data_IF_732981819973
#
_entry.id   IF_732981819973
#
_cell.length_a   1.000
_cell.length_b   1.000
_cell.length_c   1.000
_cell.angle_alpha   90.00
_cell.angle_beta   90.00
_cell.angle_gamma   90.00
#
_symmetry.space_group_name_H-M   'P 1'
#
loop_
_entity.id
_entity.type
_entity.pdbx_description
1 polymer ?
#
# COMPACT_ATOMS: atom_id res chain seq x y z
N UNK A 1 -51.41 14.57 -32.74
CA UNK A 1 -51.16 14.38 -31.32
C UNK A 1 -49.74 13.36 -31.09
N UNK A 2 -48.78 13.73 -31.37
CA UNK A 2 -47.41 12.75 -31.29
C UNK A 2 -46.99 13.35 -30.15
N UNK A 3 -46.72 11.86 -29.20
CA UNK A 3 -46.38 12.02 -28.05
C UNK A 3 -44.67 11.98 -28.17
N UNK A 4 -44.14 12.88 -27.44
CA UNK A 4 -42.71 13.05 -26.92
C UNK A 4 -41.41 11.96 -27.23
N UNK A 5 -40.64 12.05 -27.78
CA UNK A 5 -39.41 10.50 -27.95
C UNK A 5 -39.12 10.43 -26.39
N UNK A 6 -38.90 9.42 -25.75
CA UNK A 6 -38.30 9.07 -24.99
C UNK A 6 -36.86 8.79 -25.35
N UNK A 7 -35.70 9.38 -23.72
CA UNK A 7 -34.60 9.11 -24.81
C UNK A 7 -33.82 8.07 -24.82
N UNK A 8 -33.04 7.59 -26.26
CA UNK A 8 -32.49 6.21 -26.46
C UNK A 8 -31.71 5.92 -25.74
N UNK A 9 -31.72 5.61 -24.64
CA UNK A 9 -30.22 4.75 -23.81
C UNK A 9 -29.72 3.83 -24.43
N UNK A 10 -28.56 4.02 -25.40
CA UNK A 10 -27.59 3.20 -25.77
C UNK A 10 -27.46 2.06 -24.75
N UNK A 11 -27.30 1.23 -24.31
CA UNK A 11 -26.76 0.29 -23.53
C UNK A 11 -25.26 0.26 -23.61
N UNK A 12 -24.57 0.81 -22.21
CA UNK A 12 -23.50 0.96 -22.12
C UNK A 12 -23.05 -0.74 -22.47
N UNK A 13 -21.98 -1.24 -22.95
CA UNK A 13 -21.05 -2.37 -23.56
C UNK A 13 -19.89 -2.44 -22.93
N UNK A 14 -19.57 -3.47 -21.95
CA UNK A 14 -18.53 -4.15 -21.44
C UNK A 14 -17.50 -3.77 -22.97
N UNK A 15 -16.00 -3.25 -22.96
CA UNK A 15 -15.64 -3.30 -24.08
C UNK A 15 -14.29 -4.32 -24.11
N UNK A 16 -14.25 -5.64 -22.89
CA UNK A 16 -13.81 -6.54 -22.83
C UNK A 16 -14.51 -7.83 -23.54
N UNK A 17 -15.91 -7.84 -23.08
CA UNK A 17 -16.47 -9.21 -23.64
C UNK A 17 -17.82 -8.68 -24.67
N UNK A 18 -18.15 -7.47 -24.66
CA UNK A 18 -19.58 -6.73 -25.00
C UNK A 18 -20.49 -6.77 -24.56
N UNK A 19 -20.45 -7.63 -23.35
CA UNK A 19 -21.88 -7.89 -22.72
C UNK A 19 -22.22 -6.21 -22.28
N UNK A 20 -24.06 -6.46 -22.31
CA UNK A 20 -24.71 -5.21 -21.68
C UNK A 20 -24.20 -4.78 -20.46
N UNK A 21 -23.72 -3.26 -19.93
CA UNK A 21 -23.65 -3.11 -18.37
C UNK A 21 -24.75 -2.11 -17.65
N UNK A 22 -25.22 -2.19 -16.89
CA UNK A 22 -26.14 -1.46 -16.22
C UNK A 22 -25.75 0.41 -15.58
N UNK A 23 -26.38 0.86 -16.22
CA UNK A 23 -26.01 2.28 -16.18
C UNK A 23 -25.91 2.06 -14.39
N UNK A 24 -24.80 2.66 -13.31
CA UNK A 24 -24.96 3.01 -11.85
C UNK A 24 -24.31 4.24 -11.78
N UNK A 25 -25.02 4.85 -10.70
CA UNK A 25 -24.14 6.25 -10.03
C UNK A 25 -22.99 6.05 -9.80
N UNK A 26 -22.88 4.74 -9.48
CA UNK A 26 -21.10 4.44 -9.07
C UNK A 26 -19.90 4.84 -10.12
N UNK A 27 -19.04 5.50 -9.34
CA UNK A 27 -17.58 5.81 -10.63
C UNK A 27 -16.80 4.39 -10.94
N UNK A 28 -17.37 3.66 -10.57
CA UNK A 28 -16.90 2.17 -10.61
C UNK A 28 -18.00 0.59 -11.16
N UNK A 29 -17.92 0.11 -12.23
CA UNK A 29 -19.17 -0.66 -12.71
C UNK A 29 -17.96 -2.41 -12.99
N UNK A 30 -18.52 -2.79 -12.35
CA UNK A 30 -18.00 -4.44 -12.48
C UNK A 30 -18.80 -5.33 -13.52
N UNK A 31 -18.34 -5.51 -14.51
CA UNK A 31 -18.97 -6.34 -15.49
C UNK A 31 -19.75 -7.59 -14.99
N UNK A 32 -21.08 -7.84 -14.95
CA UNK A 32 -21.77 -9.23 -14.19
C UNK A 32 -21.11 -10.25 -15.31
N UNK A 33 -20.77 -10.23 -16.90
CA UNK A 33 -20.34 -11.68 -17.63
C UNK A 33 -18.79 -11.54 -17.58
N UNK A 34 -18.22 -10.37 -17.15
CA UNK A 34 -16.48 -10.94 -17.31
C UNK A 34 -15.93 -11.08 -16.33
N UNK A 35 -16.25 -9.95 -15.24
CA UNK A 35 -15.63 -9.54 -13.94
C UNK A 35 -14.60 -8.09 -14.07
N UNK A 36 -15.00 -7.92 -15.81
CA UNK A 36 -14.19 -6.40 -16.09
C UNK A 36 -14.65 -5.31 -15.13
N UNK A 37 -13.54 -4.37 -14.25
CA UNK A 37 -13.65 -3.58 -13.33
C UNK A 37 -13.76 -2.20 -14.46
N UNK A 38 -14.52 -1.10 -14.61
CA UNK A 38 -14.78 0.12 -15.14
C UNK A 38 -14.61 1.09 -14.18
N UNK A 39 -13.71 2.22 -14.61
CA UNK A 39 -13.74 3.33 -13.81
C UNK A 39 -14.64 4.56 -14.87
N UNK A 40 -15.84 4.77 -14.33
CA UNK A 40 -16.06 5.73 -15.11
C UNK A 40 -15.19 7.24 -14.72
N UNK A 41 -14.96 7.58 -16.15
CA UNK A 41 -14.34 9.19 -16.08
C UNK A 41 -15.53 10.24 -16.41
N UNK A 42 -15.35 10.90 -15.09
CA UNK A 42 -16.29 12.05 -15.05
C UNK A 42 -15.89 12.96 -16.23
N UNK A 43 -16.84 13.20 -17.18
CA UNK A 43 -16.22 14.59 -18.18
C UNK A 43 -16.57 15.69 -17.87
N UNK A 44 -15.89 16.92 -17.50
CA UNK A 44 -16.25 18.30 -17.24
C UNK A 44 -16.35 18.75 -18.37
N UNK A 45 -17.82 19.26 -18.75
CA UNK A 45 -18.20 20.02 -19.69
C UNK A 45 -18.14 21.13 -19.83
N UNK A 46 -16.94 21.66 -20.30
CA UNK A 46 -16.77 23.20 -21.03
C UNK A 46 -17.94 23.34 -21.86
N UNK A 47 -18.30 24.72 -21.56
CA UNK A 47 -19.34 25.11 -22.50
C UNK A 47 -18.72 25.46 -24.27
N UNK A 48 -19.17 24.38 -24.93
CA UNK A 48 -18.78 25.16 -26.65
C UNK A 48 -18.25 24.26 -27.40
N UNK A 49 -18.36 22.73 -27.23
CA UNK A 49 -18.54 21.68 -28.39
C UNK A 49 -18.84 20.74 -27.82
N UNK A 50 -19.83 20.69 -29.20
CA UNK A 50 -21.07 19.30 -29.21
C UNK A 50 -20.09 18.43 -30.35
N UNK A 51 -19.36 17.22 -29.60
CA UNK A 51 -18.57 16.61 -29.89
C UNK A 51 -18.76 15.37 -28.32
N UNK A 52 -19.56 14.01 -28.66
CA UNK A 52 -20.06 12.83 -27.85
C UNK A 52 -18.27 12.56 -27.55
N UNK A 53 -18.19 13.08 -26.53
CA UNK A 53 -17.01 12.77 -25.57
C UNK A 53 -17.14 11.12 -25.56
N UNK A 54 -16.23 10.42 -26.65
CA UNK A 54 -15.70 8.92 -25.90
C UNK A 54 -15.16 9.19 -24.36
N UNK A 55 -16.45 7.96 -23.81
CA UNK A 55 -15.98 8.09 -22.69
C UNK A 55 -14.63 6.97 -22.82
N UNK A 56 -13.21 7.83 -22.30
CA UNK A 56 -12.40 6.98 -22.58
C UNK A 56 -12.18 6.15 -20.74
N UNK A 57 -12.63 5.09 -20.99
CA UNK A 57 -13.29 4.26 -19.89
C UNK A 57 -11.70 3.43 -19.55
N UNK A 58 -10.82 4.12 -18.40
CA UNK A 58 -9.84 3.37 -18.27
C UNK A 58 -10.46 1.87 -17.51
N UNK A 59 -9.31 0.64 -18.38
CA UNK A 59 -10.17 -0.06 -18.18
C UNK A 59 -9.19 -0.96 -16.95
N UNK A 60 -9.45 -1.78 -16.60
CA UNK A 60 -8.73 -2.71 -15.11
C UNK A 60 -8.71 -3.97 -15.18
N UNK A 61 -7.58 -4.71 -15.08
CA UNK A 61 -7.68 -5.83 -14.32
C UNK A 61 -6.63 -6.82 -13.66
N UNK A 62 -7.25 -7.75 -12.74
CA UNK A 62 -6.69 -8.10 -11.76
C UNK A 62 -5.16 -9.01 -12.15
N UNK A 63 -4.42 -8.26 -11.56
CA UNK A 63 -2.77 -9.03 -11.83
C UNK A 63 -2.59 -9.93 -10.14
N UNK A 64 -1.90 -10.99 -10.71
CA UNK A 64 -1.91 -11.45 -9.34
C UNK A 64 -0.07 -11.72 -9.27
N UNK A 65 0.44 -11.49 -8.42
CA UNK A 65 2.09 -12.23 -8.21
C UNK A 65 2.00 -13.31 -7.30
N UNK A 66 2.67 -14.10 -8.02
CA UNK A 66 3.37 -15.56 -7.31
C UNK A 66 5.18 -15.53 -7.18
N UNK A 67 4.75 -15.98 -5.42
CA UNK A 67 6.29 -15.82 -4.86
C UNK A 67 7.24 -16.86 -5.62
N UNK A 68 7.43 -16.85 -6.98
CA UNK A 68 7.85 -18.35 -7.19
C UNK A 68 9.08 -18.53 -6.89
N UNK A 69 10.26 -17.69 -6.33
CA UNK A 69 11.53 -17.99 -5.55
C UNK A 69 11.47 -18.55 -4.48
N UNK A 70 10.57 -18.50 -3.60
CA UNK A 70 10.34 -18.42 -2.33
C UNK A 70 9.32 -19.57 -2.02
N UNK A 71 8.09 -19.14 -1.20
CA UNK A 71 6.73 -20.05 -0.60
C UNK A 71 6.50 -20.72 -1.78
N UNK A 72 6.35 -20.02 -3.35
CA UNK A 72 5.29 -21.08 -4.08
C UNK A 72 3.80 -20.67 -4.21
N UNK A 73 3.43 -19.46 -3.35
CA UNK A 73 2.67 -19.27 -2.89
C UNK A 73 1.56 -18.10 -3.51
N UNK A 74 0.56 -17.75 -4.12
CA UNK A 74 0.19 -16.36 -4.67
C UNK A 74 0.80 -15.43 -3.10
N UNK A 75 1.38 -14.78 -3.49
CA UNK A 75 1.78 -13.14 -2.25
C UNK A 75 0.96 -12.38 -2.42
N UNK A 76 0.10 -11.40 -3.25
CA UNK A 76 -0.75 -10.79 -3.63
C UNK A 76 -1.23 -10.52 -4.86
N UNK A 77 -2.25 -9.70 -5.11
CA UNK A 77 -3.40 -9.58 -5.91
C UNK A 77 -4.04 -8.12 -5.90
N UNK A 78 -3.89 -7.33 -7.01
CA UNK A 78 -4.34 -6.33 -7.01
C UNK A 78 -5.12 -5.78 -7.99
N UNK A 79 -5.74 -4.76 -8.52
CA UNK A 79 -6.39 -3.76 -9.97
C UNK A 79 -5.06 -3.35 -10.35
N UNK A 80 -4.99 -3.51 -11.92
CA UNK A 80 -3.87 -2.60 -12.04
C UNK A 80 -4.00 -2.23 -13.75
N UNK A 81 -4.11 -0.85 -14.33
CA UNK A 81 -4.53 -0.70 -15.68
C UNK A 81 -3.88 -1.62 -16.81
N UNK A 82 -5.07 -2.09 -17.96
CA UNK A 82 -4.68 -2.63 -18.81
C UNK A 82 -3.58 -2.18 -19.51
N UNK A 83 -2.43 -2.61 -20.10
CA UNK A 83 -1.53 -2.33 -20.85
C UNK A 83 -0.34 -1.88 -20.16
N UNK A 84 -0.44 -1.80 -18.87
CA UNK A 84 0.39 -0.82 -17.94
C UNK A 84 1.63 -2.29 -17.56
N UNK A 85 2.56 -1.97 -17.31
CA UNK A 85 4.13 -2.62 -17.21
C UNK A 85 3.67 -3.18 -15.58
N UNK A 86 4.07 -3.95 -14.80
CA UNK A 86 4.70 -4.47 -13.65
C UNK A 86 6.40 -4.51 -13.65
N UNK A 87 6.89 -4.29 -12.56
CA UNK A 87 8.40 -4.62 -12.33
C UNK A 87 8.66 -4.91 -10.74
N UNK A 88 9.19 -5.67 -10.91
CA UNK A 88 9.71 -6.15 -9.31
C UNK A 88 9.72 -7.87 -9.13
N UNK A 89 9.05 -7.65 -7.66
CA UNK A 89 8.52 -9.31 -6.70
C UNK A 89 8.82 -8.54 -5.44
N UNK A 90 8.85 -10.43 -4.88
CA UNK A 90 9.27 -10.63 -3.16
C UNK A 90 11.53 -10.88 -3.83
N UNK A 91 11.89 -10.40 -2.87
CA UNK A 91 13.07 -10.21 -2.47
C UNK A 91 13.56 -11.24 -0.63
N UNK A 92 14.09 -12.68 -1.16
CA UNK A 92 14.61 -13.07 0.65
C UNK A 92 15.82 -12.79 0.50
N UNK A 93 15.48 -12.42 2.01
CA UNK A 93 16.85 -11.79 2.75
C UNK A 93 17.76 -12.75 3.86
N UNK A 94 18.18 -14.09 3.49
CA UNK A 94 17.98 -15.00 4.18
C UNK A 94 19.49 -14.96 5.28
N UNK A 95 19.84 -13.89 5.48
CA UNK A 95 20.75 -13.17 6.74
C UNK A 95 20.16 -12.44 7.47
N UNK A 96 18.59 -11.81 7.02
CA UNK A 96 17.95 -11.15 7.90
C UNK A 96 17.02 -11.91 8.63
N UNK A 97 17.06 -12.52 9.58
CA UNK A 97 16.11 -13.33 10.29
C UNK A 97 14.83 -12.38 10.80
N UNK A 98 15.07 -11.04 11.11
CA UNK A 98 13.95 -10.43 11.25
C UNK A 98 13.14 -9.81 10.56
N UNK A 99 13.48 -9.62 9.26
CA UNK A 99 12.21 -9.86 8.01
C UNK A 99 13.20 -10.30 6.73
N UNK A 100 12.98 -11.70 6.80
CA UNK A 100 13.61 -12.85 5.85
C UNK A 100 13.30 -12.50 4.26
N UNK A 101 11.61 -11.61 4.55
CA UNK A 101 11.74 -11.29 2.84
C UNK A 101 10.95 -9.77 2.80
N UNK A 102 11.60 -9.05 1.27
CA UNK A 102 10.99 -7.81 1.42
C UNK A 102 10.35 -7.73 -0.10
N UNK A 103 9.32 -7.13 -0.15
CA UNK A 103 8.38 -6.72 -1.14
C UNK A 103 8.67 -5.08 -2.06
N UNK A 104 8.79 -5.05 -3.49
CA UNK A 104 9.17 -3.89 -3.95
C UNK A 104 9.00 -3.94 -5.63
N UNK A 105 7.73 -3.32 -5.78
CA UNK A 105 7.50 -3.15 -7.34
C UNK A 105 7.19 -1.92 -8.09
N UNK A 106 7.14 -2.00 -9.13
CA UNK A 106 6.41 -0.73 -9.68
C UNK A 106 5.75 -1.11 -10.90
N UNK A 107 4.25 -0.60 -10.92
CA UNK A 107 3.37 -0.22 -11.96
C UNK A 107 3.19 0.44 -12.70
N UNK A 108 3.73 0.75 -13.90
CA UNK A 108 4.03 1.95 -15.02
C UNK A 108 2.87 2.18 -15.99
N UNK A 109 3.05 3.06 -16.33
CA UNK A 109 2.21 3.24 -17.42
C UNK A 109 3.16 3.79 -18.46
N UNK A 110 3.31 2.66 -19.38
CA UNK A 110 4.52 2.92 -20.48
C UNK A 110 4.40 3.97 -21.93
N UNK A 111 3.10 4.90 -21.55
CA UNK A 111 2.58 6.02 -22.82
C UNK A 111 2.67 7.09 -21.87
N UNK A 112 2.68 7.32 -20.83
CA UNK A 112 2.60 8.73 -20.00
C UNK A 112 3.23 8.43 -18.52
N UNK A 113 2.84 9.36 -18.09
CA UNK A 113 3.99 9.81 -16.60
C UNK A 113 3.50 8.59 -15.06
N UNK A 114 1.96 8.27 -15.54
CA UNK A 114 2.21 7.48 -13.84
C UNK A 114 2.83 6.39 -13.65
N UNK A 115 2.66 5.93 -12.16
CA UNK A 115 3.51 5.11 -11.37
C UNK A 115 3.00 5.17 -10.61
N UNK A 116 2.67 4.14 -9.78
CA UNK A 116 2.65 3.56 -8.94
C UNK A 116 3.94 2.20 -8.33
N UNK A 117 4.35 2.74 -6.89
CA UNK A 117 5.37 1.96 -6.28
C UNK A 117 5.57 1.77 -5.11
N UNK A 118 5.88 0.24 -4.53
CA UNK A 118 5.76 0.00 -3.46
C UNK A 118 7.70 -0.19 -3.32
N UNK A 119 7.89 -0.02 -2.39
CA UNK A 119 9.60 0.19 -1.74
C UNK A 119 9.81 -0.87 -0.91
N UNK A 120 11.00 -1.62 -0.54
CA UNK A 120 11.30 -2.68 0.28
C UNK A 120 11.04 -2.07 1.50
N UNK A 121 10.33 -3.01 2.70
CA UNK A 121 10.85 -2.51 4.09
C UNK A 121 11.93 -2.48 4.11
N UNK A 122 12.27 -1.72 5.84
CA UNK A 122 13.72 -1.69 6.00
C UNK A 122 13.45 -1.88 7.70
N UNK A 123 14.66 -2.32 8.27
CA UNK A 123 14.24 -2.55 9.85
C UNK A 123 15.62 -2.18 10.30
N UNK A 124 15.98 -1.91 11.25
CA UNK A 124 16.88 -1.36 12.11
C UNK A 124 16.54 -1.81 13.29
N UNK A 125 18.18 -1.75 13.92
CA UNK A 125 18.34 -1.71 15.25
C UNK A 125 18.91 -0.76 16.29
N UNK A 126 19.07 -0.16 17.22
CA UNK A 126 19.68 0.80 17.88
C UNK A 126 19.68 0.10 19.56
N UNK A 127 20.92 0.33 20.19
CA UNK A 127 21.19 -0.24 21.51
C UNK A 127 21.68 1.57 22.22
N UNK A 128 21.32 1.52 22.93
CA UNK A 128 21.25 3.17 24.34
C UNK A 128 22.38 2.56 25.31
N UNK A 129 23.10 1.81 25.39
CA UNK A 129 24.29 1.45 25.73
C UNK A 129 25.63 1.62 24.88
N UNK A 130 26.36 2.39 25.43
CA UNK A 130 27.99 3.06 24.72
C UNK A 130 28.69 2.19 24.24
N UNK A 131 29.07 0.60 25.65
CA UNK A 131 29.66 -0.22 25.12
C UNK A 131 29.28 -0.85 24.13
N UNK A 132 27.92 -1.25 23.58
CA UNK A 132 27.13 -2.19 22.57
C UNK A 132 27.63 -0.95 21.02
N UNK A 133 27.28 0.33 21.36
CA UNK A 133 27.50 1.03 20.00
C UNK A 133 28.95 1.34 19.72
N UNK A 134 29.95 0.86 20.64
CA UNK A 134 31.50 0.66 20.00
C UNK A 134 32.00 -0.99 19.50
N UNK A 135 31.22 -1.38 19.73
CA UNK A 135 30.87 -3.03 19.20
C UNK A 135 30.06 -2.81 17.76
N UNK A 136 28.57 -2.11 17.91
CA UNK A 136 28.08 -2.34 16.54
C UNK A 136 28.11 -0.68 16.46
N UNK A 137 28.88 -0.09 15.29
CA UNK A 137 28.40 1.03 15.17
C UNK A 137 27.67 1.40 14.10
N UNK A 138 26.88 2.99 14.25
CA UNK A 138 26.40 3.25 13.06
C UNK A 138 26.98 2.71 11.58
N UNK A 139 25.49 2.05 10.81
CA UNK A 139 25.79 1.60 9.52
C UNK A 139 26.59 0.34 9.94
N UNK A 140 26.92 -0.56 10.66
CA UNK A 140 27.04 -1.96 10.49
C UNK A 140 25.48 -2.66 10.59
N UNK A 141 25.68 -4.07 10.75
CA UNK A 141 25.09 -5.29 10.78
C UNK A 141 25.02 -6.05 11.73
N UNK A 142 23.40 -5.77 12.90
CA UNK A 142 23.22 -6.73 13.48
C UNK A 142 22.02 -8.05 13.39
N UNK A 143 22.19 -8.81 13.45
CA UNK A 143 21.91 -9.98 12.79
C UNK A 143 20.71 -9.18 11.78
N UNK A 144 21.17 -9.18 10.93
CA UNK A 144 20.41 -8.29 9.25
C UNK A 144 20.07 -7.13 9.59
N UNK A 145 19.68 -6.68 11.04
CA UNK A 145 19.33 -5.41 10.63
C UNK A 145 20.54 -4.17 10.40
N UNK A 146 20.39 -3.01 10.34
CA UNK A 146 20.93 -2.19 9.98
C UNK A 146 20.69 -1.22 11.65
N UNK A 147 22.13 -1.11 11.91
CA UNK A 147 23.02 -0.17 13.33
C UNK A 147 22.06 1.31 12.74
N UNK A 148 21.03 2.10 13.42
CA UNK A 148 20.85 2.88 13.23
C UNK A 148 20.27 4.21 14.38
N UNK A 149 19.94 4.81 14.71
CA UNK A 149 19.14 5.79 16.03
C UNK A 149 17.80 5.58 15.35
N UNK A 150 16.78 5.47 15.90
CA UNK A 150 15.55 5.81 15.48
C UNK A 150 15.43 6.94 15.23
N UNK A 151 14.54 7.27 14.43
CA UNK A 151 14.03 8.46 13.72
C UNK A 151 12.59 8.58 13.12
N UNK A 152 11.80 9.46 13.54
CA UNK A 152 10.61 10.01 13.27
C UNK A 152 10.57 9.58 11.70
N UNK A 153 9.02 9.22 11.37
CA UNK A 153 8.76 9.03 9.69
C UNK A 153 9.31 10.23 9.08
N UNK A 154 9.51 11.43 9.56
CA UNK A 154 9.98 12.86 8.59
C UNK A 154 11.18 12.27 7.92
N UNK A 155 11.77 12.51 9.09
CA UNK A 155 13.22 12.39 9.00
C UNK A 155 14.29 11.02 8.31
N UNK A 156 12.95 9.74 8.41
CA UNK A 156 13.32 8.72 7.77
C UNK A 156 13.14 9.20 5.86
N UNK A 157 12.15 9.52 6.22
CA UNK A 157 12.19 9.65 4.60
C UNK A 157 13.25 10.80 3.58
N UNK A 158 13.35 11.70 4.59
CA UNK A 158 14.34 12.64 4.32
C UNK A 158 16.09 11.81 4.06
N UNK A 159 16.32 11.08 5.53
CA UNK A 159 17.54 10.31 5.59
C UNK A 159 17.34 9.04 4.94
N UNK A 160 16.61 8.29 4.11
CA UNK A 160 16.72 6.94 4.09
C UNK A 160 16.00 7.19 2.35
N UNK A 161 14.52 7.53 2.53
CA UNK A 161 14.26 7.27 0.96
C UNK A 161 14.36 7.91 -0.13
N UNK A 162 14.54 9.45 0.26
CA UNK A 162 14.81 10.10 -1.07
C UNK A 162 16.30 9.83 -1.31
N UNK A 163 17.54 9.92 -0.63
CA UNK A 163 18.57 9.60 -1.51
C UNK A 163 18.65 8.21 -1.90
N UNK A 164 17.81 6.93 -1.33
CA UNK A 164 17.88 5.57 -1.70
C UNK A 164 16.87 5.77 -3.31
N UNK A 165 15.91 6.39 -3.37
CA UNK A 165 15.09 6.31 -4.34
C UNK A 165 14.72 7.35 -5.32
N UNK A 166 15.13 8.49 -4.97
CA UNK A 166 15.38 9.58 -6.05
C UNK A 166 16.56 10.30 -6.04
N UNK A 167 17.91 9.99 -5.87
CA UNK A 167 19.61 10.48 -5.89
C UNK A 167 19.42 10.48 -7.56
N UNK A 168 18.85 10.10 -8.28
CA UNK A 168 19.07 9.86 -9.87
C UNK A 168 18.24 11.22 -10.35
N UNK A 169 17.60 12.20 -9.62
CA UNK A 169 16.41 12.90 -9.90
C UNK A 169 17.51 14.17 -10.06
N UNK A 170 16.80 14.93 -11.26
CA UNK A 170 17.03 17.01 -10.91
C UNK A 170 16.09 17.71 -9.97
N UNK A 171 16.43 18.89 -9.82
CA UNK A 171 15.43 19.42 -9.49
C UNK A 171 15.13 19.04 -8.60
N UNK A 172 15.20 18.60 -7.55
CA UNK A 172 13.89 17.90 -6.24
C UNK A 172 13.49 19.30 -5.44
N UNK A 173 11.89 18.97 -5.44
CA UNK A 173 11.94 20.12 -4.31
C UNK A 173 11.05 19.13 -3.38
N UNK A 174 10.81 19.83 -2.20
CA UNK A 174 9.74 19.16 -1.37
C UNK A 174 8.94 20.11 -1.27
N UNK A 175 7.11 19.88 -1.47
CA UNK A 175 6.20 20.88 -1.68
C UNK A 175 5.48 20.50 -0.66
N UNK A 176 5.05 19.37 0.14
CA UNK A 176 4.13 19.18 1.58
C UNK A 176 4.55 18.13 1.93
N UNK A 177 4.70 18.25 3.60
CA UNK A 177 5.02 16.78 4.53
C UNK A 177 3.49 16.56 5.03
N UNK A 178 3.33 15.61 5.39
CA UNK A 178 1.67 15.88 6.07
C UNK A 178 2.08 14.49 7.28
N UNK A 179 1.55 14.46 8.43
CA UNK A 179 1.16 13.60 9.36
C UNK A 179 -0.30 12.49 9.09
N UNK A 180 0.12 11.45 8.54
CA UNK A 180 -0.53 10.44 8.35
C UNK A 180 -1.01 9.62 9.58
N UNK A 181 -2.37 9.76 10.32
CA UNK A 181 -2.05 9.46 11.46
C UNK A 181 -2.99 8.18 11.58
N UNK A 182 -3.62 7.90 10.89
CA UNK A 182 -4.76 6.86 10.33
C UNK A 182 -4.01 5.23 9.54
N UNK A 183 -2.64 6.14 8.83
CA UNK A 183 -1.68 4.97 8.37
C UNK A 183 -1.31 3.73 8.96
N UNK A 184 -0.96 4.11 10.12
CA UNK A 184 -0.13 2.94 10.93
C UNK A 184 -1.41 1.66 11.32
N UNK A 185 -2.51 2.15 11.32
CA UNK A 185 -3.75 1.06 11.49
C UNK A 185 -4.03 0.39 10.08
N UNK A 186 -3.71 1.18 9.09
CA UNK A 186 -4.15 0.50 7.29
C UNK A 186 -2.67 -0.27 7.32
N UNK A 187 -1.51 0.04 7.78
CA UNK A 187 -0.44 -0.47 7.26
C UNK A 187 -0.16 -2.02 8.34
N UNK A 188 -1.37 -1.97 9.52
CA UNK A 188 -1.44 -3.38 10.48
C UNK A 188 0.23 -2.87 11.35
N UNK A 189 0.29 -1.82 11.85
CA UNK A 189 0.81 -1.74 12.17
C UNK A 189 0.75 -2.68 14.18
N UNK A 190 1.84 -3.91 14.55
CA UNK A 190 1.40 -4.44 15.21
C UNK A 190 2.09 -3.60 16.63
N UNK A 191 3.22 -2.85 16.73
CA UNK A 191 4.07 -1.86 17.15
C UNK A 191 3.61 -1.41 18.66
N UNK A 192 2.77 -0.26 18.50
CA UNK A 192 1.62 0.03 19.14
C UNK A 192 0.99 -1.36 20.61
N UNK A 193 0.60 -2.27 20.04
CA UNK A 193 0.46 -3.32 20.71
C UNK A 193 0.80 -4.38 21.62
N UNK A 194 2.50 -4.38 21.32
CA UNK A 194 3.13 -5.04 22.09
C UNK A 194 4.13 -3.41 22.92
N UNK A 195 3.32 -2.43 22.83
CA UNK A 195 4.17 -1.68 23.75
C UNK A 195 4.99 -0.90 22.85
N UNK A 196 5.32 -0.82 22.14
CA UNK A 196 5.79 0.69 20.94
C UNK A 196 4.89 1.53 20.47
N UNK A 197 4.98 2.23 19.24
CA UNK A 197 5.05 3.37 18.59
C UNK A 197 4.78 3.15 17.42
N UNK A 198 3.88 3.81 16.51
CA UNK A 198 3.92 3.62 15.11
C UNK A 198 3.39 5.12 14.60
N UNK A 199 3.93 5.70 13.74
CA UNK A 199 3.92 6.93 13.09
C UNK A 199 4.15 6.85 11.38
N UNK A 200 2.79 7.49 10.71
CA UNK A 200 2.72 7.39 9.43
C UNK A 200 2.84 9.18 8.82
N UNK A 201 3.20 8.71 7.65
CA UNK A 201 3.30 10.30 7.37
C UNK A 201 3.36 10.41 5.64
N UNK A 202 3.41 11.14 5.06
CA UNK A 202 3.06 11.46 3.46
C UNK A 202 3.98 12.62 2.97
N UNK A 203 4.60 12.60 1.80
CA UNK A 203 5.58 13.67 1.63
C UNK A 203 5.15 13.76 -0.01
N UNK A 204 4.97 15.28 -0.32
CA UNK A 204 4.92 15.42 -1.66
C UNK A 204 6.04 15.97 -2.10
N UNK A 205 6.56 15.73 -3.45
CA UNK A 205 7.49 15.85 -4.14
C UNK A 205 7.76 16.37 -5.43
N UNK A 206 8.04 17.47 -6.25
CA UNK A 206 8.66 17.62 -7.34
C UNK A 206 10.05 17.34 -8.12
N UNK A 207 9.75 16.97 -9.21
CA UNK A 207 11.14 16.49 -9.48
C UNK A 207 11.53 16.47 -10.92
N UNK A 208 12.59 16.84 -11.98
CA UNK A 208 13.11 16.07 -13.17
C UNK A 208 13.83 15.30 -13.55
N UNK A 209 13.06 14.40 -14.40
CA UNK A 209 13.46 12.71 -14.84
C UNK A 209 13.30 12.74 -16.72
N UNK A 210 14.63 12.56 -17.14
CA UNK A 210 14.12 12.86 -18.81
C UNK A 210 13.85 13.73 -19.18
N UNK A 211 13.58 15.06 -18.63
CA UNK A 211 13.46 16.15 -19.27
C UNK A 211 12.55 16.50 -19.06
N UNK A 212 11.51 16.03 -18.19
CA UNK A 212 10.10 15.71 -17.87
C UNK A 212 9.86 15.83 -16.00
N UNK A 213 9.17 16.83 -16.16
CA UNK A 213 9.03 17.32 -14.80
C UNK A 213 7.78 15.96 -13.88
N UNK A 214 7.50 15.86 -12.93
CA UNK A 214 6.64 15.06 -12.38
C UNK A 214 6.61 15.57 -10.79
N UNK A 215 5.07 15.33 -10.42
CA UNK A 215 4.72 15.19 -8.62
C UNK A 215 4.92 13.80 -8.35
N UNK A 216 5.10 13.44 -7.10
CA UNK A 216 5.02 12.04 -6.66
C UNK A 216 4.69 12.51 -4.72
N UNK A 217 3.41 11.37 -4.41
CA UNK A 217 3.48 11.88 -3.24
C UNK A 217 3.95 10.25 -2.38
N UNK A 218 4.76 10.14 -1.42
CA UNK A 218 5.58 9.18 -0.68
C UNK A 218 4.88 9.14 0.36
N UNK A 219 4.23 7.67 0.54
CA UNK A 219 3.68 7.48 2.29
C UNK A 219 4.56 6.36 2.52
N UNK A 220 4.54 6.63 4.32
CA UNK A 220 5.21 5.49 4.96
C UNK A 220 5.13 5.79 6.51
N UNK A 221 5.54 4.57 6.44
CA UNK A 221 5.01 4.04 8.35
C UNK A 221 6.27 3.71 9.44
N UNK A 222 6.59 4.73 10.36
CA UNK A 222 7.84 4.42 10.86
C UNK A 222 7.14 3.62 12.51
N UNK A 223 7.90 2.06 12.69
CA UNK A 223 7.03 1.19 13.55
C UNK A 223 8.46 1.19 14.85
N UNK A 224 8.41 1.63 15.94
CA UNK A 224 9.52 0.87 16.87
C UNK A 224 8.95 0.39 18.19
N UNK A 225 9.42 -0.89 18.31
CA UNK A 225 9.37 -1.71 19.59
C UNK A 225 10.76 -1.51 20.49
N UNK A 226 10.45 -1.44 21.66
CA UNK A 226 11.31 -1.35 22.50
C UNK A 226 11.36 -2.67 23.45
N UNK A 227 12.63 -2.89 23.87
CA UNK A 227 12.84 -4.05 24.76
C UNK A 227 13.62 -3.37 26.10
N UNK A 228 13.08 -3.28 26.75
CA UNK A 228 14.34 -3.29 28.25
C UNK A 228 14.86 -4.79 28.40
N UNK A 229 15.94 -3.90 28.36
CA UNK A 229 16.99 -5.05 28.72
C UNK A 229 17.77 -4.93 30.36
N UNK A 230 17.48 -5.83 31.26
CA UNK A 230 18.34 -5.55 32.98
C UNK A 230 19.90 -6.10 32.79
N UNK A 231 20.59 -5.10 33.08
CA UNK A 231 21.74 -5.26 33.10
C UNK A 231 22.59 -5.52 34.80
N UNK A 232 23.61 -5.67 34.81
CA UNK A 232 24.04 -5.23 36.09
C UNK A 232 24.97 -3.21 36.15
N UNK A 233 24.99 -2.75 35.07
CA UNK A 233 25.01 -1.24 35.11
C UNK A 233 23.94 -0.44 34.91
N UNK A 234 22.68 -0.97 35.03
CA UNK A 234 21.20 0.07 35.06
C UNK A 234 20.14 -0.60 33.41
N UNK A 235 19.41 0.19 33.38
CA UNK A 235 18.80 -0.20 32.46
C UNK A 235 18.87 0.06 31.30
N UNK A 236 18.64 -0.80 30.39
CA UNK A 236 19.20 -0.78 28.80
C UNK A 236 17.69 -0.72 27.91
N UNK A 237 17.92 -0.36 27.02
CA UNK A 237 16.99 -0.43 26.19
C UNK A 237 17.46 -0.63 24.26
N UNK A 238 16.90 -1.36 24.19
CA UNK A 238 17.30 -1.66 22.84
C UNK A 238 15.81 -1.67 21.77
N UNK A 239 15.84 -0.95 20.93
CA UNK A 239 14.72 -0.44 19.87
C UNK A 239 15.11 -0.92 18.98
N UNK A 240 13.90 -2.40 18.33
CA UNK A 240 13.64 -2.66 16.67
C UNK A 240 13.05 -1.20 15.79
N UNK A 241 13.24 -1.17 15.50
CA UNK A 241 12.65 -0.38 14.68
C UNK A 241 12.46 -0.51 12.93
N UNK A 242 11.39 -0.29 12.81
CA UNK A 242 11.29 -0.24 10.73
C UNK A 242 10.40 0.54 10.12
N UNK A 243 10.68 0.83 8.85
CA UNK A 243 10.29 1.75 7.97
C UNK A 243 9.65 0.81 7.17
N UNK A 244 8.25 0.79 6.75
CA UNK A 244 6.81 -0.16 6.66
C UNK A 244 6.16 0.50 5.86
N UNK A 245 5.64 -0.54 4.89
CA UNK A 245 4.26 0.29 3.95
C UNK A 245 4.87 1.58 3.03
N UNK A 246 5.78 1.17 2.93
CA UNK A 246 6.73 2.65 1.96
C UNK A 246 5.87 2.15 0.40
N UNK A 247 5.16 3.51 -0.05
CA UNK A 247 4.54 3.75 -1.59
C UNK A 247 4.04 4.65 -1.81
N UNK A 248 4.80 5.06 -2.85
CA UNK A 248 4.06 5.83 -4.09
C UNK A 248 3.51 6.41 -5.12
N UNK A 249 3.01 7.50 -5.28
CA UNK A 249 2.06 7.83 -6.82
C UNK A 249 3.01 8.81 -7.59
N UNK A 250 2.76 8.52 -8.84
CA UNK A 250 3.86 9.63 -9.40
C UNK A 250 2.87 9.77 -10.89
N UNK A 251 3.02 11.57 -10.81
CA UNK A 251 2.41 11.18 -12.58
C UNK A 251 2.59 12.83 -12.67
N UNK A 252 2.55 13.18 -14.06
CA UNK A 252 3.19 14.54 -14.66
C UNK A 252 2.76 15.54 -13.53
N UNK A 253 3.89 16.80 -13.22
CA UNK A 253 3.30 17.31 -12.53
C UNK A 253 2.22 18.34 -13.06
N UNK A 254 1.05 18.65 -12.03
CA UNK A 254 -0.41 19.19 -12.00
C UNK A 254 -0.86 18.30 -12.19
N UNK A 255 -0.92 17.26 -12.17
CA UNK A 255 -1.95 15.91 -12.82
C UNK A 255 -2.28 14.81 -11.64
N UNK A 256 -1.18 14.99 -10.51
CA UNK A 256 -1.43 14.01 -9.50
C UNK A 256 -2.51 13.68 -9.16
N UNK A 257 -3.35 14.64 -8.54
CA UNK A 257 -4.35 14.94 -7.58
C UNK A 257 -5.49 14.07 -8.64
N UNK A 258 -5.82 14.34 -10.30
CA UNK A 258 -6.60 13.61 -11.20
C UNK A 258 -6.02 12.24 -11.24
N UNK A 259 -5.21 12.10 -11.08
CA UNK A 259 -4.54 10.47 -11.29
C UNK A 259 -4.82 9.72 -10.06
N UNK A 260 -4.70 10.45 -8.56
CA UNK A 260 -5.41 10.40 -7.18
C UNK A 260 -6.29 9.14 -7.38
N UNK A 261 -7.43 9.26 -8.23
CA UNK A 261 -8.66 8.21 -7.79
C UNK A 261 -8.31 7.14 -8.66
N UNK A 262 -7.25 7.03 -9.69
CA UNK A 262 -7.08 5.22 -10.10
C UNK A 262 -5.90 5.23 -9.20
N UNK A 263 -4.90 5.71 -8.42
CA UNK A 263 -4.17 5.01 -7.44
C UNK A 263 -4.77 4.54 -6.37
N UNK A 264 -5.93 5.30 -5.75
CA UNK A 264 -6.63 5.01 -4.59
C UNK A 264 -7.60 3.50 -5.32
N UNK A 265 -7.78 3.11 -6.45
CA UNK A 265 -8.42 1.95 -6.92
C UNK A 265 -7.51 1.03 -6.49
N UNK A 266 -6.00 1.22 -7.21
CA UNK A 266 -4.77 0.08 -7.11
C UNK A 266 -4.98 -0.30 -6.02
N UNK A 267 -4.63 1.08 -4.92
CA UNK A 267 -4.36 0.75 -3.15
C UNK A 267 -5.54 -0.38 -2.54
N UNK A 268 -6.82 0.38 -2.76
CA UNK A 268 -7.61 -0.55 -2.24
C UNK A 268 -7.84 -1.60 -2.38
N UNK A 269 -7.44 -2.14 -3.77
CA UNK A 269 -7.61 -3.96 -4.69
C UNK A 269 -6.57 -4.27 -3.66
N UNK A 270 -5.63 -3.77 -3.46
CA UNK A 270 -4.44 -4.30 -3.05
C UNK A 270 -4.62 -5.62 -2.11
N UNK A 271 -4.57 -6.89 -2.25
CA UNK A 271 -4.63 -7.98 -1.12
C UNK A 271 -3.71 -8.75 -0.98
N UNK A 272 -3.48 -8.66 -0.07
CA UNK A 272 -1.99 -9.89 0.56
C UNK A 272 -2.94 -11.47 0.59
N UNK A 273 -2.36 -12.27 0.14
CA UNK A 273 -2.24 -13.33 0.13
C UNK A 273 -2.17 -13.94 2.09
N UNK A 274 -3.59 -14.33 2.84
CA UNK A 274 -3.41 -14.30 4.01
C UNK A 274 -2.60 -15.85 4.31
N UNK A 275 -2.59 -16.92 3.32
CA UNK A 275 -1.88 -17.83 3.28
C UNK A 275 -0.26 -18.21 3.18
N UNK A 276 0.14 -17.28 2.29
CA UNK A 276 1.45 -16.32 2.07
C UNK A 276 2.37 -15.60 3.41
N UNK A 277 1.16 -14.54 4.14
CA UNK A 277 1.54 -14.29 5.40
C UNK A 277 1.73 -14.80 6.45
N UNK A 278 1.18 -16.23 6.29
CA UNK A 278 1.02 -17.15 7.60
C UNK A 278 2.08 -17.78 7.47
N UNK A 279 2.50 -18.26 6.66
CA UNK A 279 3.55 -18.47 5.84
C UNK A 279 4.91 -18.14 6.07
N UNK A 280 4.99 -16.92 5.79
CA UNK A 280 6.08 -15.63 5.93
C UNK A 280 5.66 -15.42 7.58
N UNK A 281 5.30 -15.13 9.15
CA UNK A 281 5.14 -15.28 10.07
C UNK A 281 5.93 -16.48 10.55
N UNK A 282 5.36 -17.75 10.25
CA UNK A 282 6.08 -18.89 10.71
C UNK A 282 7.43 -19.28 10.40
N UNK A 283 8.11 -18.41 9.30
CA UNK A 283 9.33 -18.74 8.99
C UNK A 283 10.26 -17.36 9.81
N UNK A 284 9.34 -16.49 9.99
CA UNK A 284 10.20 -15.70 11.63
C UNK A 284 10.27 -16.14 12.16
N UNK A 285 9.18 -16.87 13.11
CA UNK A 285 9.06 -17.68 14.46
C UNK A 285 10.13 -18.59 14.18
N UNK A 286 10.09 -19.56 13.44
CA UNK A 286 11.21 -20.79 13.24
C UNK A 286 12.57 -20.10 13.38
N UNK A 287 12.79 -18.76 12.63
CA UNK A 287 14.35 -18.58 12.88
C UNK A 287 14.70 -17.94 14.41
N UNK A 288 13.87 -17.08 14.92
CA UNK A 288 13.96 -16.12 15.91
C UNK A 288 14.30 -17.07 16.69
N UNK A 289 13.25 -18.47 16.99
CA UNK A 289 13.82 -19.45 17.92
C UNK A 289 14.76 -20.45 17.85
N UNK A 290 15.30 -20.03 16.77
CA UNK A 290 16.93 -20.83 16.52
C UNK A 290 16.23 -22.22 15.83
N UNK A 291 14.76 -23.00 15.57
CA UNK A 291 14.44 -23.78 14.69
C UNK A 291 15.16 -24.25 13.75
N UNK A 292 15.61 -22.97 13.11
CA UNK A 292 16.22 -23.03 12.16
C UNK A 292 17.67 -22.88 11.42
N UNK A 293 18.81 -23.31 11.65
CA UNK A 293 19.96 -22.31 12.43
C UNK A 293 20.46 -21.62 11.18
N UNK A 294 20.36 -22.15 9.85
CA UNK A 294 21.02 -21.34 8.71
C UNK A 294 19.78 -21.59 7.36
N UNK A 295 19.77 -20.84 6.73
CA UNK A 295 18.80 -20.97 5.05
C UNK A 295 20.08 -20.52 4.38
N UNK A 296 20.74 -21.47 3.50
CA UNK A 296 21.72 -21.21 2.96
C UNK A 296 21.38 -20.71 1.45
N UNK A 297 19.79 -21.47 1.13
CA UNK A 297 19.70 -20.86 -0.46
C UNK A 297 18.06 -20.66 -0.81
N UNK A 298 17.68 -20.24 -1.50
CA UNK A 298 16.09 -19.62 -1.95
C UNK A 298 15.26 -21.06 -1.61
N UNK A 299 16.13 -21.85 -2.53
CA UNK A 299 14.94 -22.75 -3.15
C UNK A 299 14.86 -23.73 -1.51
N UNK A 300 15.32 -23.30 -0.47
CA UNK A 300 15.06 -24.10 0.97
C UNK A 300 13.77 -23.59 1.76
N UNK A 301 13.66 -22.33 0.91
CA UNK A 301 11.90 -21.71 1.81
C UNK A 301 11.06 -22.55 1.68
N UNK A 302 10.68 -23.28 0.33
CA UNK A 302 9.57 -24.26 0.07
C UNK A 302 9.75 -25.48 1.48
N UNK A 303 10.66 -25.85 1.60
CA UNK A 303 11.52 -26.98 2.51
C UNK A 303 10.94 -26.46 4.06
N UNK A 304 11.51 -25.58 4.23
CA UNK A 304 11.12 -24.60 5.61
C UNK A 304 9.55 -24.36 5.58
N UNK A 305 8.93 -23.73 4.97
CA UNK A 305 7.47 -24.02 5.02
C UNK A 305 6.84 -25.28 5.05
N UNK A 306 7.02 -26.45 4.51
CA UNK A 306 6.55 -27.83 4.78
C UNK A 306 7.25 -28.23 6.06
N UNK A 307 8.22 -28.13 6.37
CA UNK A 307 8.64 -28.37 8.08
C UNK A 307 7.90 -27.32 9.00
N UNK A 308 7.41 -26.10 8.89
CA UNK A 308 6.94 -25.27 9.78
C UNK A 308 5.54 -25.86 9.78
N UNK A 309 5.38 -26.20 11.46
CA UNK A 309 3.98 -26.78 12.02
C UNK A 309 3.10 -26.44 11.36
N UNK A 310 2.32 -27.39 10.84
CA UNK A 310 0.73 -26.68 10.68
C UNK A 310 -0.28 -25.91 11.74
N UNK A 311 -0.23 -26.69 13.09
CA UNK A 311 -0.76 -25.58 13.91
C UNK A 311 -0.32 -24.49 13.84
N UNK A 312 0.82 -24.16 14.16
CA UNK A 312 1.46 -22.45 13.73
C UNK A 312 0.39 -21.39 12.21
N UNK A 313 0.89 -22.37 11.17
CA UNK A 313 0.09 -22.07 10.21
C UNK A 313 -1.65 -21.95 10.42
N UNK A 314 -1.79 -22.37 11.00
CA UNK A 314 -3.41 -22.11 11.10
C UNK A 314 -3.82 -21.18 12.21
N UNK A 315 -2.83 -21.26 13.13
CA UNK A 315 -2.82 -19.88 14.01
C UNK A 315 -2.55 -19.02 13.49
N UNK A 316 -1.63 -18.43 12.77
CA UNK A 316 -1.77 -17.31 12.13
C UNK A 316 -2.57 -16.91 11.10
N UNK A 317 -3.30 -18.21 10.30
CA UNK A 317 -4.22 -17.60 9.79
C UNK A 317 -5.22 -17.09 10.15
N UNK A 318 -5.64 -17.75 11.18
CA UNK A 318 -6.76 -17.29 12.28
C UNK A 318 -6.41 -15.87 12.99
N UNK A 319 -5.26 -15.47 13.03
CA UNK A 319 -5.08 -14.29 13.64
C UNK A 319 -4.88 -13.47 12.27
N UNK A 320 -4.84 -14.22 11.39
CA UNK A 320 -5.24 -12.57 10.13
C UNK A 320 -6.59 -12.22 9.75
N UNK A 321 -7.54 -13.71 9.72
CA UNK A 321 -8.84 -13.49 9.69
C UNK A 321 -9.79 -12.61 10.64
N UNK A 322 -9.56 -12.64 11.95
CA UNK A 322 -9.69 -11.63 13.10
C UNK A 322 -9.35 -10.69 12.77
N UNK A 323 -8.79 -10.28 12.43
CA UNK A 323 -7.78 -9.09 11.80
C UNK A 323 -8.65 -8.37 10.54
N UNK A 324 -9.16 -9.06 9.87
CA UNK A 324 -9.48 -8.65 8.37
C UNK A 324 -10.91 -7.49 9.18
N UNK A 325 -11.67 -8.11 9.78
CA UNK A 325 -12.71 -7.18 9.94
C UNK A 325 -12.37 -5.69 10.56
N UNK A 326 -11.95 -5.59 11.17
CA UNK A 326 -11.48 -3.73 11.47
C UNK A 326 -10.68 -3.03 10.48
N UNK A 327 -9.92 -4.10 9.25
CA UNK A 327 -9.45 -3.11 8.28
C UNK A 327 -10.21 -2.80 7.25
N UNK A 328 -11.38 -3.47 6.83
CA UNK A 328 -12.52 -3.24 6.18
C UNK A 328 -13.21 -1.59 6.48
N UNK A 329 -13.50 -1.73 7.84
CA UNK A 329 -13.71 -0.34 7.94
C UNK A 329 -12.66 0.63 7.93
N UNK A 330 -11.57 0.45 8.19
CA UNK A 330 -10.43 1.48 8.11
C UNK A 330 -10.15 1.82 6.67
N UNK A 331 -10.31 0.80 6.12
CA UNK A 331 -9.79 0.77 4.64
C UNK A 331 -10.84 1.71 3.94
N UNK A 332 -11.93 1.82 4.21
CA UNK A 332 -13.22 2.54 4.09
C UNK A 332 -13.19 3.97 4.36
N UNK A 333 -12.46 4.54 5.69
CA UNK A 333 -12.48 5.59 6.28
C UNK A 333 -11.27 6.71 5.56
N UNK A 334 -10.17 5.86 5.05
CA UNK A 334 -9.54 5.66 4.17
C UNK A 334 -9.89 6.65 3.05
N UNK A 335 -10.28 5.56 2.47
CA UNK A 335 -11.12 5.49 1.20
C UNK A 335 -11.86 7.22 0.93
N UNK A 336 -12.83 7.39 2.07
CA UNK A 336 -13.54 8.79 1.78
C UNK A 336 -12.55 9.74 2.22
N UNK A 337 -11.83 10.03 3.23
CA UNK A 337 -10.52 10.88 3.19
C UNK A 337 -9.81 11.56 1.91
N UNK A 338 -9.14 10.38 1.34
CA UNK A 338 -8.10 10.56 -0.04
C UNK A 338 -9.30 11.19 -1.21
N UNK A 339 -10.62 10.69 -0.92
CA UNK A 339 -12.07 11.22 -1.60
C UNK A 339 -12.64 12.59 -1.42
N UNK A 340 -12.18 12.84 -0.06
CA UNK A 340 -12.73 14.06 0.00
C UNK A 340 -14.14 13.70 0.36
N UNK A 341 -14.72 12.99 0.76
CA UNK A 341 -16.26 12.47 1.20
C UNK A 341 -16.22 11.94 2.56
N UNK A 342 -17.31 12.62 3.16
CA UNK A 342 -17.71 12.03 4.57
C UNK A 342 -19.03 11.52 4.36
N UNK A 343 -19.21 9.96 5.41
CA UNK A 343 -20.52 9.42 5.83
C UNK A 343 -21.42 9.96 6.50
N UNK A 344 -22.83 10.11 5.83
CA UNK A 344 -23.89 10.78 6.60
C UNK A 344 -25.22 9.31 6.11
N UNK A 345 -25.77 9.00 7.66
CA UNK A 345 -26.42 8.22 7.80
C UNK A 345 -27.98 8.86 7.31
N UNK A 346 -28.78 8.36 6.06
CA UNK A 346 -30.09 8.74 5.54
C UNK A 346 -31.08 7.70 6.74
N UNK A 347 -31.75 8.77 7.28
CA UNK A 347 -32.85 7.74 8.19
C UNK A 347 -34.00 7.15 7.29
N UNK A 348 -34.22 8.08 6.47
CA UNK A 348 -35.34 7.65 5.85
C UNK A 348 -35.43 6.20 4.57
N UNK A 349 -33.94 6.18 4.40
CA UNK A 349 -33.54 5.28 3.17
C UNK A 349 -33.21 4.09 3.83
N UNK A 350 -32.29 4.20 5.46
CA UNK A 350 -31.79 3.43 6.24
C UNK A 350 -30.36 3.07 5.63
N UNK A 351 -29.76 4.34 4.38
CA UNK A 351 -28.72 3.82 4.04
C UNK A 351 -27.39 4.71 4.54
N UNK A 352 -26.58 4.35 4.46
CA UNK A 352 -25.28 5.39 4.70
C UNK A 352 -25.05 5.77 3.18
N UNK A 353 -24.78 7.12 3.02
CA UNK A 353 -24.68 7.95 1.98
C UNK A 353 -23.22 8.63 2.18
N UNK A 354 -22.52 9.26 1.02
CA UNK A 354 -21.36 9.85 0.77
C UNK A 354 -21.32 11.15 0.10
N UNK A 355 -21.25 11.90 0.66
CA UNK A 355 -21.05 13.76 0.49
C UNK A 355 -19.76 14.01 0.53
N UNK A 356 -19.37 15.34 -0.36
CA UNK A 356 -17.87 15.77 -0.36
C UNK A 356 -18.02 16.40 1.23
N UNK A 357 -17.14 16.38 1.58
CA UNK A 357 -16.25 16.68 3.11
C UNK A 357 -16.13 18.18 3.30
N UNK A 358 -16.69 18.53 4.44
CA UNK A 358 -16.71 19.71 5.11
C UNK A 358 -17.99 20.39 5.56
N UNK A 359 -18.63 19.33 5.86
CA UNK A 359 -20.42 19.42 5.89
C UNK A 359 -20.41 19.00 7.63
N UNK A 360 -20.76 19.87 8.14
CA UNK A 360 -20.85 18.85 9.59
C UNK A 360 -22.33 18.42 9.59
N UNK A 361 -23.10 18.57 8.70
CA UNK A 361 -25.27 18.20 8.58
C UNK A 361 -25.37 17.80 7.13
N UNK A 362 -25.90 16.85 6.61
CA UNK A 362 -26.77 16.84 5.91
C UNK A 362 -27.89 16.83 5.79
N UNK A 363 -29.06 17.12 4.75
CA UNK A 363 -30.31 17.40 5.36
C UNK A 363 -30.73 16.17 3.93
N UNK A 364 -32.04 14.99 4.09
CA UNK A 364 -32.29 14.36 3.10
C UNK A 364 -33.54 14.80 3.18
N UNK A 365 -34.39 15.29 1.79
CA UNK A 365 -35.32 15.62 1.37
C UNK A 365 -36.28 14.36 1.43
N UNK A 366 -37.80 14.40 2.10
CA UNK A 366 -38.62 13.22 1.82
C UNK A 366 -38.96 13.08 0.43
#
# INVERSE_FOLDING_TARGET
>A
MQSPDAPFYSPFKCPQCGGNLSASAETTIVCQYCGTTLIAALAQNTPGETRPALVRGLRLKMFTYTDTQGTGLELFRMLMPVGWQFQGGCNWLLDNPGMPATVSLRISNPQGAEAFEIFPSMNFVWNNNPFSRGMFPVGSRYFGAEVRPVMGIREAMHALVLPRYRSGVQDLRILNEEPQPDLPRLARSEAPLAGGSAEGGKMRIQFTWQGQVYEEEIYGVVEVLRVPIGSMFGQNEIFYWYLNFLFSFRAAAGHLDEAGKLFYVMISSFRLNPHWAAAYKSIIQSLIQGQIQRIHHIGQIGQIYAQTGREMREQNLRDWYSRQEVYDRLSTDWSREIRGVDAFYDPHREEVVELPSGYGNAWAND
#
